data_IF_383438321959
#
_entry.id   IF_383438321959
#
_cell.length_a   1.000
_cell.length_b   1.000
_cell.length_c   1.000
_cell.angle_alpha   90.00
_cell.angle_beta   90.00
_cell.angle_gamma   90.00
#
_symmetry.space_group_name_H-M   'P 1'
#
loop_
_entity.id
_entity.type
_entity.pdbx_description
1 polymer ?
#
# COMPACT_ATOMS: atom_id res chain seq x y z
N UNK A 1 -37.27 27.42 -48.52
CA UNK A 1 -36.08 27.32 -47.65
C UNK A 1 -34.99 27.46 -48.67
N UNK A 2 -33.92 28.94 -48.93
CA UNK A 2 -33.37 29.43 -49.54
C UNK A 2 -32.09 28.50 -49.63
N UNK A 3 -31.58 28.29 -50.46
CA UNK A 3 -30.24 27.67 -51.34
C UNK A 3 -29.03 29.09 -50.71
N UNK A 4 -28.36 28.62 -50.20
CA UNK A 4 -27.19 29.31 -49.41
C UNK A 4 -26.12 29.19 -51.04
N UNK A 5 -25.33 30.42 -50.83
CA UNK A 5 -24.32 30.67 -52.38
C UNK A 5 -22.90 29.73 -51.78
N UNK A 6 -22.71 29.25 -52.70
CA UNK A 6 -21.13 28.97 -52.68
C UNK A 6 -20.13 29.23 -51.96
N UNK A 7 -19.90 30.87 -52.27
CA UNK A 7 -19.18 31.29 -51.21
C UNK A 7 -19.73 31.90 -50.09
N UNK A 8 -20.98 31.15 -49.51
CA UNK A 8 -21.30 31.51 -48.34
C UNK A 8 -20.80 30.02 -47.40
N UNK A 9 -21.32 28.70 -47.96
CA UNK A 9 -20.85 27.76 -47.85
C UNK A 9 -19.20 27.50 -47.58
N UNK A 10 -18.62 28.18 -48.57
CA UNK A 10 -17.12 28.02 -48.23
C UNK A 10 -16.56 28.92 -47.05
N UNK A 11 -17.38 30.26 -46.79
CA UNK A 11 -16.71 30.80 -45.91
C UNK A 11 -17.02 30.14 -44.87
N UNK A 12 -18.37 30.23 -44.18
CA UNK A 12 -18.85 28.77 -43.29
C UNK A 12 -17.68 27.86 -43.09
N UNK A 13 -17.19 27.00 -44.02
CA UNK A 13 -16.98 25.94 -43.61
C UNK A 13 -14.98 26.21 -43.43
N UNK A 14 -14.65 27.67 -43.64
CA UNK A 14 -13.42 27.46 -43.31
C UNK A 14 -13.52 28.72 -41.76
N UNK A 15 -14.37 29.10 -41.62
CA UNK A 15 -14.60 29.50 -40.28
C UNK A 15 -14.92 28.83 -39.30
N UNK A 16 -15.63 27.20 -39.58
CA UNK A 16 -16.04 26.42 -38.99
C UNK A 16 -14.53 25.60 -38.74
N UNK A 17 -13.57 25.32 -39.32
CA UNK A 17 -12.25 24.88 -39.90
C UNK A 17 -11.43 25.53 -38.84
N UNK A 18 -11.54 26.56 -38.63
CA UNK A 18 -10.49 27.86 -38.29
C UNK A 18 -10.88 27.80 -36.54
N UNK A 19 -12.61 27.73 -36.32
CA UNK A 19 -12.69 28.17 -34.91
C UNK A 19 -12.23 26.08 -34.48
N UNK A 20 -12.44 25.30 -35.05
CA UNK A 20 -12.75 23.86 -34.24
C UNK A 20 -10.78 23.44 -34.04
N UNK A 21 -9.69 24.27 -35.32
CA UNK A 21 -8.61 23.87 -35.31
C UNK A 21 -7.79 25.11 -33.96
N UNK A 22 -8.47 26.13 -33.96
CA UNK A 22 -7.83 26.61 -32.81
C UNK A 22 -8.41 26.09 -31.60
N UNK A 23 -9.64 26.25 -31.13
CA UNK A 23 -10.19 25.44 -30.06
C UNK A 23 -9.09 24.24 -29.70
N UNK A 24 -8.90 23.14 -30.33
CA UNK A 24 -8.16 22.34 -30.26
C UNK A 24 -6.36 22.40 -29.97
N UNK A 25 -5.94 23.31 -30.42
CA UNK A 25 -4.23 24.03 -30.20
C UNK A 25 -4.52 24.66 -28.95
N UNK A 26 -5.30 25.40 -28.64
CA UNK A 26 -5.78 26.19 -27.83
C UNK A 26 -5.87 25.23 -25.89
N UNK A 27 -6.49 24.58 -26.71
CA UNK A 27 -6.96 23.31 -25.20
C UNK A 27 -6.01 22.34 -25.26
N UNK A 28 -5.24 22.29 -26.17
CA UNK A 28 -4.11 21.42 -25.82
C UNK A 28 -2.52 22.38 -25.27
N UNK A 29 -2.62 23.23 -25.72
CA UNK A 29 -1.95 24.51 -25.22
C UNK A 29 -2.12 24.87 -23.17
N UNK A 30 -3.06 24.88 -23.15
CA UNK A 30 -3.64 25.06 -21.16
C UNK A 30 -3.37 24.06 -21.01
N UNK A 31 -3.73 22.40 -21.10
CA UNK A 31 -3.72 21.43 -20.83
C UNK A 31 -2.68 21.22 -20.22
N UNK A 32 -0.83 21.31 -21.58
CA UNK A 32 -0.32 21.29 -21.06
C UNK A 32 0.84 22.07 -19.77
N UNK A 33 0.39 23.38 -19.84
CA UNK A 33 0.75 24.23 -19.19
C UNK A 33 -0.13 24.04 -17.70
N UNK A 34 -0.78 22.76 -17.12
CA UNK A 34 -1.66 23.02 -16.52
C UNK A 34 -1.53 21.37 -15.87
N UNK A 35 -1.10 20.30 -16.85
CA UNK A 35 -0.98 19.14 -16.19
C UNK A 35 -0.26 18.95 -15.05
N UNK A 36 -0.33 17.55 -14.41
CA UNK A 36 0.40 17.75 -13.30
C UNK A 36 1.45 16.44 -13.70
N UNK A 37 1.82 16.77 -15.08
CA UNK A 37 3.05 16.28 -15.52
C UNK A 37 4.52 17.49 -15.53
N UNK A 38 3.44 19.02 -15.65
CA UNK A 38 4.41 19.96 -15.22
C UNK A 38 4.15 20.31 -13.77
N UNK A 39 3.40 20.62 -13.32
CA UNK A 39 2.91 21.16 -12.20
C UNK A 39 3.16 20.49 -10.75
N UNK A 40 3.42 18.95 -11.52
CA UNK A 40 3.18 17.65 -10.29
C UNK A 40 2.09 17.14 -9.86
N UNK A 41 1.62 16.25 -9.97
CA UNK A 41 0.40 15.54 -9.31
C UNK A 41 0.00 15.74 -7.84
N UNK A 42 -1.28 16.34 -7.87
CA UNK A 42 -2.00 16.31 -6.45
C UNK A 42 -1.25 15.12 -5.48
N UNK A 43 -0.73 15.20 -4.58
CA UNK A 43 -0.85 13.98 -3.24
C UNK A 43 -1.47 14.27 -2.13
N UNK A 44 -1.93 13.19 -1.67
CA UNK A 44 -2.70 13.57 -0.43
C UNK A 44 -1.61 13.03 0.70
N UNK A 45 -0.40 12.58 0.25
CA UNK A 45 0.68 12.65 1.03
C UNK A 45 1.46 13.68 1.73
N UNK A 46 1.01 13.39 2.90
CA UNK A 46 2.39 14.41 3.47
C UNK A 46 3.93 14.60 3.08
N UNK A 47 4.93 15.76 3.13
CA UNK A 47 5.93 15.18 2.48
C UNK A 47 6.62 14.48 3.51
N UNK A 48 6.42 14.39 4.84
CA UNK A 48 7.17 13.44 5.73
C UNK A 48 6.89 11.89 5.13
N UNK A 49 5.54 11.68 4.99
CA UNK A 49 5.23 10.20 4.70
C UNK A 49 6.43 9.47 3.18
N UNK A 50 6.57 10.68 2.40
CA UNK A 50 7.63 10.68 1.56
C UNK A 50 9.35 10.31 2.01
N UNK A 51 9.41 10.70 2.83
CA UNK A 51 10.72 10.36 3.71
C UNK A 51 11.32 9.06 4.18
N UNK A 52 11.92 7.92 4.08
CA UNK A 52 12.36 7.09 4.51
C UNK A 52 13.21 7.16 5.68
N UNK A 53 12.27 7.09 6.49
CA UNK A 53 12.85 7.57 8.08
C UNK A 53 13.17 6.10 8.96
N UNK A 54 14.61 5.94 8.85
CA UNK A 54 15.00 4.43 8.95
C UNK A 54 15.47 4.29 10.40
N UNK A 55 15.13 5.67 11.34
CA UNK A 55 15.36 5.79 12.70
C UNK A 55 13.70 4.84 13.13
N UNK A 56 12.69 4.65 12.77
CA UNK A 56 11.75 4.06 13.09
C UNK A 56 11.82 2.46 13.27
N UNK A 57 12.81 1.81 12.59
CA UNK A 57 13.12 0.29 12.59
C UNK A 57 14.53 -0.08 13.41
N UNK A 58 14.83 1.21 13.97
CA UNK A 58 15.67 1.53 14.97
C UNK A 58 15.62 1.35 16.93
N UNK A 59 15.53 0.46 18.08
CA UNK A 59 15.59 0.72 18.90
C UNK A 59 16.55 2.10 19.53
N UNK A 60 16.11 2.02 21.12
CA UNK A 60 17.13 3.55 21.63
C UNK A 60 18.51 2.71 21.96
N UNK A 61 18.72 1.53 21.32
CA UNK A 61 20.51 1.44 21.48
C UNK A 61 20.75 0.89 20.34
N UNK A 62 19.82 1.25 18.91
CA UNK A 62 20.49 1.41 17.33
C UNK A 62 20.15 -0.33 17.36
N UNK A 63 19.74 -1.25 17.91
CA UNK A 63 19.38 -2.27 17.29
C UNK A 63 18.46 -2.05 16.42
N UNK A 64 17.98 -3.45 15.30
CA UNK A 64 16.95 -3.54 14.54
C UNK A 64 15.62 -4.12 15.21
N UNK A 65 14.25 -3.08 15.35
CA UNK A 65 13.39 -3.03 15.91
C UNK A 65 12.08 -3.87 14.72
N UNK A 66 12.23 -4.64 14.47
CA UNK A 66 10.92 -5.37 13.72
C UNK A 66 9.46 -5.10 14.36
N UNK A 67 8.68 -4.70 13.53
CA UNK A 67 7.12 -4.74 13.57
C UNK A 67 6.42 -6.38 13.14
N UNK A 68 6.12 -6.90 14.03
CA UNK A 68 5.55 -8.10 14.32
C UNK A 68 4.03 -8.19 14.35
N UNK A 69 3.88 -9.17 13.12
CA UNK A 69 2.38 -9.23 13.17
C UNK A 69 2.36 -10.58 12.54
N UNK A 70 0.87 -11.19 13.31
CA UNK A 70 0.12 -12.45 12.83
C UNK A 70 -1.25 -12.01 11.98
N UNK A 71 -0.96 -12.54 10.46
CA UNK A 71 -1.94 -12.28 9.60
C UNK A 71 -3.29 -13.23 9.71
N UNK A 72 -4.09 -12.71 8.72
CA UNK A 72 -4.97 -14.13 8.32
C UNK A 72 -4.83 -14.78 7.15
N UNK A 73 -5.07 -15.50 6.96
CA UNK A 73 -4.60 -16.29 5.39
C UNK A 73 -4.86 -15.71 4.48
N UNK A 74 -5.69 -14.21 4.38
CA UNK A 74 -5.71 -13.53 3.04
C UNK A 74 -4.33 -12.38 2.79
N UNK A 75 -3.59 -12.68 4.03
CA UNK A 75 -2.49 -11.21 4.50
C UNK A 75 -3.52 -10.02 4.52
N UNK A 76 -4.36 -9.60 4.58
CA UNK A 76 -4.98 -8.30 4.40
C UNK A 76 -5.13 -7.76 6.17
N UNK A 77 -5.70 -8.77 6.72
CA UNK A 77 -5.87 -8.76 8.11
C UNK A 77 -4.62 -8.82 9.21
N UNK A 78 -4.29 -7.57 10.15
CA UNK A 78 -3.77 -8.26 11.36
C UNK A 78 -4.57 -9.35 12.38
N UNK A 79 -4.61 -10.14 13.14
CA UNK A 79 -5.76 -10.88 13.48
C UNK A 79 -4.77 -11.20 15.21
N UNK A 80 -3.85 -11.39 15.26
CA UNK A 80 -2.67 -11.30 16.35
C UNK A 80 -1.47 -10.63 16.77
N UNK A 81 -0.57 -10.33 18.07
CA UNK A 81 0.29 -9.75 17.70
C UNK A 81 1.04 -11.10 18.86
N UNK A 82 2.29 -10.75 18.98
CA UNK A 82 3.39 -11.54 19.66
C UNK A 82 3.84 -10.39 21.27
N UNK A 83 4.08 -11.47 22.39
CA UNK A 83 4.44 -10.39 23.79
C UNK A 83 6.21 -9.75 23.34
N UNK A 84 6.78 -9.19 23.86
CA UNK A 84 8.35 -8.49 23.45
C UNK A 84 8.94 -9.81 23.93
N UNK A 85 9.17 -10.84 24.60
CA UNK A 85 9.83 -12.12 24.27
C UNK A 85 9.56 -12.52 23.30
N UNK A 86 8.79 -12.88 22.28
CA UNK A 86 8.00 -13.43 21.07
C UNK A 86 7.92 -14.51 21.65
N UNK A 87 7.07 -15.12 22.43
CA UNK A 87 6.58 -16.68 22.81
C UNK A 87 5.56 -17.01 23.38
N UNK A 88 4.51 -15.68 23.75
CA UNK A 88 3.52 -15.75 23.61
C UNK A 88 2.62 -15.05 22.50
N UNK A 89 1.33 -15.43 22.24
CA UNK A 89 0.54 -14.84 21.50
C UNK A 89 -0.53 -14.25 22.01
N UNK A 90 -1.05 -13.22 21.29
CA UNK A 90 -2.62 -12.30 22.08
C UNK A 90 -3.22 -12.15 20.39
N UNK A 91 -4.79 -12.30 20.58
CA UNK A 91 -5.40 -12.32 19.18
C UNK A 91 -5.85 -10.63 19.71
N UNK A 92 -6.22 -9.95 18.56
CA UNK A 92 -6.27 -8.47 18.09
C UNK A 92 -7.48 -7.98 18.65
N UNK A 93 -8.26 -9.22 19.19
CA UNK A 93 -9.29 -8.81 19.79
C UNK A 93 -10.14 -9.29 21.35
N UNK A 94 -8.72 -9.84 21.75
CA UNK A 94 -8.64 -10.11 23.08
C UNK A 94 -7.41 -10.05 23.50
N UNK A 95 -6.39 -8.89 23.46
CA UNK A 95 -5.26 -8.79 24.06
C UNK A 95 -5.02 -9.37 25.41
N UNK A 96 -5.55 -9.33 26.28
CA UNK A 96 -5.79 -9.67 27.93
C UNK A 96 -5.44 -11.21 27.45
N UNK A 97 -5.61 -12.49 27.09
CA UNK A 97 -5.40 -13.47 27.28
C UNK A 97 -4.08 -13.22 26.03
N UNK A 98 -3.06 -14.49 26.74
CA UNK A 98 -1.88 -14.66 25.81
C UNK A 98 -2.17 -16.54 26.11
N UNK A 99 -1.65 -16.65 25.04
CA UNK A 99 -1.64 -18.47 24.61
C UNK A 99 -0.06 -18.71 24.33
N UNK A 100 0.46 -20.08 24.56
CA UNK A 100 1.50 -20.38 23.73
C UNK A 100 1.10 -20.52 22.45
N UNK A 101 2.35 -21.12 21.67
CA UNK A 101 2.18 -21.79 20.75
C UNK A 101 1.19 -23.04 19.90
N UNK A 102 1.16 -23.88 20.93
CA UNK A 102 0.07 -24.81 20.81
C UNK A 102 -1.03 -24.38 20.53
N UNK A 103 -1.58 -24.03 21.52
CA UNK A 103 -2.79 -22.85 22.33
C UNK A 103 -3.22 -22.42 20.83
N UNK A 104 -2.61 -21.52 21.01
CA UNK A 104 -2.95 -19.80 19.48
C UNK A 104 -2.87 -20.73 18.22
N UNK A 105 -2.04 -21.96 18.13
CA UNK A 105 -2.30 -22.17 16.68
C UNK A 105 -3.53 -23.00 16.48
N UNK A 106 -3.70 -24.11 17.19
CA UNK A 106 -4.66 -24.67 17.17
C UNK A 106 -6.58 -23.68 17.45
N UNK A 107 -6.40 -22.56 17.69
CA UNK A 107 -7.40 -21.82 18.10
C UNK A 107 -7.53 -20.95 16.98
N UNK A 108 -5.98 -20.53 16.58
CA UNK A 108 -6.41 -19.92 15.08
C UNK A 108 -6.61 -21.22 13.81
N UNK A 109 -6.41 -22.18 14.01
CA UNK A 109 -6.77 -23.20 12.82
C UNK A 109 -8.08 -23.39 12.89
N UNK A 110 -8.56 -23.10 14.43
CA UNK A 110 -10.24 -23.60 14.07
C UNK A 110 -11.33 -22.56 13.43
N UNK A 111 -10.45 -21.26 13.97
CA UNK A 111 -11.10 -20.08 13.04
C UNK A 111 -10.99 -20.01 11.64
N UNK A 112 -9.40 -20.08 11.25
CA UNK A 112 -9.30 -20.39 9.65
C UNK A 112 -9.04 -21.03 8.98
N UNK A 113 -8.69 -22.84 9.29
CA UNK A 113 -8.64 -23.59 8.62
C UNK A 113 -7.75 -23.86 7.93
N UNK A 114 -6.48 -22.81 8.54
CA UNK A 114 -5.10 -22.68 7.41
C UNK A 114 -4.34 -22.33 8.96
N UNK A 115 -3.04 -22.56 8.63
CA UNK A 115 -1.41 -22.29 9.43
C UNK A 115 -1.87 -20.89 9.73
N UNK A 116 -1.18 -20.36 10.27
CA UNK A 116 -0.94 -18.67 10.48
C UNK A 116 -0.11 -18.55 9.87
N UNK A 117 0.13 -16.88 9.44
CA UNK A 117 1.24 -16.46 8.77
C UNK A 117 1.61 -15.51 9.20
N UNK A 118 3.00 -15.23 9.83
CA UNK A 118 4.00 -14.81 10.66
C UNK A 118 4.60 -13.33 9.67
N UNK A 119 4.02 -12.24 10.01
CA UNK A 119 4.81 -11.10 9.20
C UNK A 119 6.30 -10.49 10.00
N UNK A 120 7.01 -10.33 10.07
CA UNK A 120 8.44 -9.71 10.34
C UNK A 120 8.76 -8.35 9.44
N UNK A 121 8.38 -7.11 9.95
CA UNK A 121 8.51 -6.39 9.25
C UNK A 121 9.83 -5.02 9.65
N UNK A 122 10.14 -4.74 8.34
CA UNK A 122 11.19 -3.75 8.73
C UNK A 122 11.65 -2.29 8.02
N UNK A 123 10.04 -1.22 8.06
CA UNK A 123 9.97 -0.17 7.07
C UNK A 123 9.11 -0.96 6.41
N UNK A 124 10.05 -0.78 5.11
CA UNK A 124 9.48 -1.20 3.72
C UNK A 124 9.72 -2.25 3.36
N UNK A 125 10.46 -3.40 4.03
CA UNK A 125 10.82 -4.96 3.98
C UNK A 125 9.69 -5.68 4.95
N UNK A 126 8.83 -6.52 4.07
CA UNK A 126 8.01 -7.45 5.27
C UNK A 126 8.47 -8.89 4.56
N UNK A 127 8.61 -9.87 5.65
CA UNK A 127 9.33 -11.58 5.64
C UNK A 127 8.15 -12.53 6.54
N UNK A 128 7.72 -13.21 5.55
CA UNK A 128 6.50 -13.75 5.49
C UNK A 128 6.86 -15.25 5.90
N UNK A 129 6.60 -15.95 7.01
CA UNK A 129 6.81 -17.16 7.15
C UNK A 129 5.58 -17.72 7.50
N UNK A 130 5.04 -18.48 6.60
CA UNK A 130 3.81 -19.17 6.53
C UNK A 130 3.84 -21.07 6.57
N UNK A 131 5.30 -21.38 6.76
CA UNK A 131 5.44 -22.90 7.33
C UNK A 131 5.92 -22.74 9.14
N UNK A 132 5.35 -22.21 9.82
CA UNK A 132 5.21 -21.96 11.30
C UNK A 132 5.40 -23.47 11.98
N UNK A 133 4.99 -24.25 11.31
CA UNK A 133 5.24 -25.65 12.20
C UNK A 133 6.32 -25.92 12.08
N UNK A 134 7.21 -25.68 10.94
CA UNK A 134 8.30 -26.14 10.38
C UNK A 134 9.68 -25.09 11.24
N UNK A 135 9.22 -23.84 10.69
CA UNK A 135 10.35 -22.75 11.34
C UNK A 135 9.25 -21.98 12.35
N UNK A 136 9.71 -22.20 13.43
CA UNK A 136 9.09 -21.60 14.77
C UNK A 136 9.52 -20.18 14.68
N UNK A 137 8.30 -19.31 15.42
CA UNK A 137 8.60 -17.89 14.80
C UNK A 137 9.78 -16.99 15.76
N UNK A 138 9.98 -17.59 16.80
CA UNK A 138 11.07 -16.89 17.41
C UNK A 138 12.32 -17.08 16.35
N UNK A 139 12.47 -18.27 15.86
CA UNK A 139 13.97 -18.75 14.72
C UNK A 139 13.81 -18.15 13.75
N UNK A 140 12.40 -17.34 12.84
CA UNK A 140 11.90 -17.37 11.84
C UNK A 140 13.03 -15.18 12.05
N UNK A 141 12.44 -14.92 12.90
CA UNK A 141 12.51 -13.56 13.59
C UNK A 141 14.35 -13.06 13.68
N UNK A 142 14.67 -14.22 14.34
CA UNK A 142 16.37 -14.28 14.60
C UNK A 142 17.04 -14.60 13.21
N UNK A 143 16.45 -15.43 12.45
CA UNK A 143 17.06 -15.40 10.96
C UNK A 143 16.57 -13.83 9.90
N UNK A 144 15.92 -12.99 10.40
CA UNK A 144 15.26 -11.52 9.86
C UNK A 144 16.29 -10.70 10.24
N UNK A 145 16.66 -10.47 11.03
CA UNK A 145 18.08 -9.98 11.38
C UNK A 145 19.17 -9.98 10.57
N UNK A 146 19.77 -10.32 9.21
CA UNK A 146 20.51 -10.18 8.91
C UNK A 146 21.06 -8.78 8.42
#
# INVERSE_FOLDING_TARGET
>A
MNKLSLKAKVLISLGLIGLLSGATIASMFAFAKHSDEVNGAYSNLKPEELRNDFSAIRDEEGNLKPEISILDPSKKNIVAFLDETYTKFMFANDESKQYDFDEFFNKYFEIYQESFILEVKYGSFSFYNEYVTAVKPLQFIDFTKW
#
